data_IF_544166240954
#
_entry.id   IF_544166240954
#
_cell.length_a   1.000
_cell.length_b   1.000
_cell.length_c   1.000
_cell.angle_alpha   90.00
_cell.angle_beta   90.00
_cell.angle_gamma   90.00
#
_symmetry.space_group_name_H-M   'P 1'
#
loop_
_entity.id
_entity.type
_entity.pdbx_description
1 polymer ?
#
# COMPACT_ATOMS: atom_id res chain seq x y z
N UNK A 1 -17.53 12.49 -23.87
CA UNK A 1 -15.84 12.13 -23.27
C UNK A 1 -15.82 10.73 -23.77
N UNK A 2 -15.14 10.40 -24.70
CA UNK A 2 -14.79 8.58 -24.31
C UNK A 2 -14.13 8.16 -23.31
N UNK A 3 -15.04 7.55 -22.46
CA UNK A 3 -14.15 7.07 -21.18
C UNK A 3 -12.96 6.50 -21.90
N UNK A 4 -11.91 6.22 -21.49
CA UNK A 4 -10.63 5.30 -21.52
C UNK A 4 -11.32 3.82 -20.98
N UNK A 5 -11.81 3.36 -20.26
CA UNK A 5 -12.18 2.23 -19.46
C UNK A 5 -13.98 2.37 -19.66
N UNK A 6 -14.34 1.12 -19.75
CA UNK A 6 -15.56 0.77 -18.69
C UNK A 6 -15.91 0.65 -18.17
N UNK A 7 -17.38 1.45 -16.93
CA UNK A 7 -17.76 0.94 -15.81
C UNK A 7 -17.13 0.18 -15.35
N UNK A 8 -17.37 -1.19 -16.06
CA UNK A 8 -17.30 -2.44 -15.71
C UNK A 8 -16.09 -2.78 -15.38
N UNK A 9 -14.91 -2.32 -15.95
CA UNK A 9 -13.57 -2.16 -16.27
C UNK A 9 -12.86 -1.44 -15.05
N UNK A 10 -13.59 -0.63 -14.04
CA UNK A 10 -12.93 0.85 -13.69
C UNK A 10 -13.55 -0.02 -12.34
N UNK A 11 -14.64 -0.95 -12.42
CA UNK A 11 -14.74 -1.57 -11.36
C UNK A 11 -13.82 -2.98 -10.66
N UNK A 12 -13.22 -3.51 -11.93
CA UNK A 12 -12.49 -4.34 -12.05
C UNK A 12 -11.21 -3.84 -11.59
N UNK A 13 -10.60 -2.95 -11.85
CA UNK A 13 -9.44 -2.55 -11.63
C UNK A 13 -9.16 -2.09 -10.36
N UNK A 14 -10.72 -1.77 -9.61
CA UNK A 14 -10.32 -1.52 -8.17
C UNK A 14 -10.55 -2.68 -7.69
N UNK A 15 -11.23 -3.63 -7.83
CA UNK A 15 -11.49 -4.66 -7.38
C UNK A 15 -9.89 -5.69 -7.00
N UNK A 16 -9.46 -5.36 -8.47
CA UNK A 16 -8.00 -6.02 -8.65
C UNK A 16 -7.18 -5.28 -7.93
N UNK A 17 -6.79 -4.13 -7.23
CA UNK A 17 -6.36 -3.77 -6.79
C UNK A 17 -6.30 -3.68 -4.95
N UNK A 18 -7.47 -4.03 -4.52
CA UNK A 18 -7.90 -4.17 -3.67
C UNK A 18 -7.58 -5.87 -2.82
N UNK A 19 -7.69 -6.36 -3.93
CA UNK A 19 -6.85 -7.92 -3.72
C UNK A 19 -5.14 -7.83 -3.84
N UNK A 20 -4.90 -7.57 -4.79
CA UNK A 20 -3.50 -7.01 -4.42
C UNK A 20 -2.70 -6.29 -3.37
N UNK A 21 -3.48 -5.55 -2.63
CA UNK A 21 -3.20 -4.63 -1.41
C UNK A 21 -4.41 -5.02 -0.60
N UNK A 22 -4.29 -6.32 0.66
CA UNK A 22 -5.55 -6.30 1.14
C UNK A 22 -5.28 -5.74 2.71
N UNK A 23 -5.62 -4.60 2.58
CA UNK A 23 -5.74 -4.00 4.01
C UNK A 23 -7.21 -3.96 4.58
N UNK A 24 -7.12 -4.59 5.75
CA UNK A 24 -8.43 -4.50 6.27
C UNK A 24 -8.96 -3.09 6.68
N UNK A 25 -8.42 -1.84 7.23
CA UNK A 25 -8.27 -1.22 7.64
C UNK A 25 -8.55 0.31 6.58
N UNK A 26 -8.46 -0.05 5.53
CA UNK A 26 -8.42 0.65 4.24
C UNK A 26 -9.82 1.06 3.92
N UNK A 27 -10.69 1.83 3.80
CA UNK A 27 -11.87 2.06 3.17
C UNK A 27 -11.67 1.80 1.35
N UNK A 28 -12.29 2.34 1.02
CA UNK A 28 -12.46 2.01 -0.86
C UNK A 28 -11.58 3.30 -1.46
N UNK A 29 -12.27 4.08 -0.96
CA UNK A 29 -11.76 5.56 -1.10
C UNK A 29 -10.03 6.19 -1.94
N UNK A 30 -9.13 5.50 -1.20
CA UNK A 30 -7.90 5.04 -1.71
C UNK A 30 -8.12 4.38 -2.61
N UNK A 31 -8.32 3.47 -2.66
CA UNK A 31 -8.32 2.08 -4.10
C UNK A 31 -8.76 2.73 -4.98
N UNK A 32 -10.19 3.52 -4.98
CA UNK A 32 -10.44 4.66 -6.62
C UNK A 32 -9.58 5.73 -7.25
N UNK A 33 -9.33 6.07 -6.09
CA UNK A 33 -8.05 7.34 -6.40
C UNK A 33 -7.06 6.49 -6.90
N UNK A 34 -6.46 5.74 -6.56
CA UNK A 34 -5.07 4.69 -7.08
C UNK A 34 -5.86 4.04 -8.40
N UNK A 35 -7.18 3.62 -8.79
CA UNK A 35 -7.47 3.29 -9.91
C UNK A 35 -7.78 4.46 -10.75
N UNK A 36 -8.20 5.61 -10.43
CA UNK A 36 -7.91 7.00 -11.64
C UNK A 36 -6.31 6.95 -11.60
N UNK A 37 -5.25 6.94 -10.87
CA UNK A 37 -3.52 7.07 -11.19
C UNK A 37 -3.50 6.14 -11.91
N UNK A 38 -4.35 5.35 -11.80
CA UNK A 38 -3.39 4.16 -13.12
C UNK A 38 -4.16 4.71 -14.68
N UNK A 39 -5.62 4.88 -14.28
CA UNK A 39 -6.25 5.36 -15.96
C UNK A 39 -5.50 6.43 -16.20
N UNK A 40 -4.91 7.71 -15.49
CA UNK A 40 -4.88 9.20 -16.03
C UNK A 40 -2.83 8.60 -16.46
N UNK A 41 -2.33 7.67 -16.27
CA UNK A 41 -0.70 7.41 -16.58
C UNK A 41 -1.02 6.89 -17.66
N UNK A 42 -2.26 5.43 -17.94
CA UNK A 42 -2.47 4.95 -19.01
C UNK A 42 -3.21 6.17 -20.52
N UNK A 43 -3.64 7.09 -19.59
CA UNK A 43 -4.07 8.26 -20.65
C UNK A 43 -3.07 8.78 -21.73
N UNK A 44 -1.52 9.12 -20.60
CA UNK A 44 -0.82 9.62 -21.21
C UNK A 44 0.55 8.84 -21.99
N UNK A 45 0.11 7.69 -21.76
CA UNK A 45 0.95 6.18 -22.70
C UNK A 45 0.32 5.25 -23.10
N UNK A 46 0.27 5.17 -24.73
CA UNK A 46 -0.53 3.97 -25.51
C UNK A 46 0.28 2.85 -25.15
N UNK A 47 1.25 2.97 -24.75
CA UNK A 47 1.45 1.20 -24.84
C UNK A 47 0.71 1.03 -23.09
N UNK A 48 0.68 1.80 -22.21
CA UNK A 48 0.46 1.25 -21.08
C UNK A 48 -1.19 1.27 -20.83
N UNK A 49 -1.81 2.20 -22.10
CA UNK A 49 -3.63 1.77 -22.34
C UNK A 49 -3.71 0.64 -22.89
N UNK A 50 -3.24 0.16 -23.85
CA UNK A 50 -3.36 -0.99 -24.63
C UNK A 50 -2.93 -2.00 -23.59
N UNK A 51 -1.91 -2.63 -22.83
CA UNK A 51 -1.73 -3.21 -21.78
C UNK A 51 -3.14 -3.04 -20.76
N UNK A 52 -3.60 -2.50 -20.67
CA UNK A 52 -4.00 -1.68 -19.26
C UNK A 52 -5.64 -2.47 -19.94
N UNK A 53 -6.21 -2.25 -20.83
CA UNK A 53 -7.56 -2.66 -21.68
C UNK A 53 -7.44 -4.33 -22.19
N UNK A 54 -6.41 -4.75 -22.55
CA UNK A 54 -6.17 -5.41 -22.77
C UNK A 54 -6.28 -6.96 -21.47
N UNK A 55 -5.26 -6.07 -20.71
CA UNK A 55 -5.47 -7.05 -19.16
C UNK A 55 -6.63 -7.44 -18.56
N UNK A 56 -7.61 -6.02 -18.26
CA UNK A 56 -8.70 -5.92 -17.81
C UNK A 56 -9.46 -7.19 -18.60
N UNK A 57 -9.94 -6.83 -20.06
CA UNK A 57 -10.51 -7.79 -20.51
C UNK A 57 -10.04 -9.26 -20.42
N UNK A 58 -9.02 -9.54 -20.52
CA UNK A 58 -8.25 -11.17 -19.96
C UNK A 58 -8.45 -11.52 -19.09
N UNK A 59 -8.60 -10.76 -17.96
CA UNK A 59 -8.88 -11.08 -16.75
C UNK A 59 -10.55 -11.50 -16.54
N UNK A 60 -11.49 -10.85 -16.64
CA UNK A 60 -12.66 -11.23 -16.77
C UNK A 60 -13.18 -11.90 -18.10
N UNK A 61 -12.61 -12.28 -19.10
CA UNK A 61 -12.70 -13.09 -20.43
C UNK A 61 -12.53 -14.58 -20.14
N UNK A 62 -10.92 -14.69 -19.66
CA UNK A 62 -10.43 -16.30 -19.21
C UNK A 62 -11.06 -17.00 -18.09
N UNK A 63 -12.31 -16.61 -17.49
CA UNK A 63 -13.17 -17.19 -16.65
C UNK A 63 -14.64 -17.28 -16.81
N UNK A 64 -15.47 -18.23 -16.43
CA UNK A 64 -16.96 -17.97 -16.35
C UNK A 64 -17.29 -17.00 -16.03
N UNK A 65 -17.19 -16.28 -14.33
CA UNK A 65 -17.82 -15.16 -13.93
C UNK A 65 -16.35 -14.11 -14.02
N UNK A 66 -16.75 -12.87 -14.10
CA UNK A 66 -15.64 -11.88 -13.98
C UNK A 66 -15.35 -12.02 -12.56
N UNK A 67 -13.89 -11.18 -12.52
CA UNK A 67 -12.98 -11.09 -11.28
C UNK A 67 -13.69 -10.17 -10.20
N UNK A 68 -14.31 -9.20 -10.35
CA UNK A 68 -15.30 -8.57 -9.22
C UNK A 68 -16.19 -10.05 -8.50
N UNK A 69 -16.12 -11.02 -9.34
CA UNK A 69 -17.43 -12.00 -8.58
C UNK A 69 -16.71 -12.57 -7.54
N UNK A 70 -15.20 -13.00 -8.13
CA UNK A 70 -14.87 -13.60 -7.00
C UNK A 70 -14.33 -13.65 -5.25
N UNK A 71 -14.41 -14.98 -4.75
CA UNK A 71 -14.29 -14.61 -3.56
C UNK A 71 -12.98 -14.64 -2.83
N UNK A 72 -12.45 -13.97 -1.70
CA UNK A 72 -11.31 -13.51 -1.74
C UNK A 72 -9.92 -14.50 -1.86
N UNK A 73 -9.77 -16.04 -1.43
CA UNK A 73 -9.07 -16.91 -1.66
C UNK A 73 -8.84 -17.51 -3.42
N UNK A 74 -10.53 -17.19 -4.01
CA UNK A 74 -10.29 -17.46 -5.73
C UNK A 74 -9.19 -16.18 -6.57
N UNK A 75 -9.67 -14.87 -6.18
CA UNK A 75 -9.16 -13.65 -6.14
C UNK A 75 -7.53 -13.70 -6.01
N UNK A 76 -7.26 -14.45 -4.84
CA UNK A 76 -5.77 -14.31 -4.86
C UNK A 76 -4.90 -14.99 -5.32
N UNK A 77 -5.32 -16.23 -5.98
CA UNK A 77 -4.87 -17.48 -6.86
C UNK A 77 -4.98 -16.82 -8.01
N UNK A 78 -5.95 -15.91 -8.69
CA UNK A 78 -5.82 -15.35 -10.01
C UNK A 78 -4.78 -14.34 -10.13
N UNK A 79 -4.77 -13.35 -8.65
CA UNK A 79 -3.73 -12.86 -8.68
C UNK A 79 -2.09 -13.17 -8.92
N UNK A 80 -1.60 -14.12 -8.02
CA UNK A 80 -0.58 -15.01 -8.02
C UNK A 80 -0.28 -15.63 -9.73
N UNK A 81 -1.11 -15.86 -10.18
CA UNK A 81 -1.13 -16.65 -11.76
C UNK A 81 -0.99 -15.45 -12.78
N UNK A 82 -1.14 -14.29 -12.27
CA UNK A 82 -0.79 -13.26 -13.52
C UNK A 82 0.35 -11.99 -12.71
N UNK A 83 0.62 -12.57 -11.60
CA UNK A 83 1.84 -11.50 -10.90
C UNK A 83 2.79 -11.49 -11.92
N UNK A 84 3.66 -12.00 -12.45
CA UNK A 84 4.74 -11.92 -13.43
C UNK A 84 4.17 -11.09 -14.80
N UNK A 85 3.18 -10.72 -15.23
CA UNK A 85 2.52 -10.58 -16.56
C UNK A 85 2.63 -8.80 -16.84
N UNK A 86 2.98 -8.53 -17.61
CA UNK A 86 2.94 -7.24 -17.93
C UNK A 86 2.13 -5.66 -17.58
N UNK A 87 1.37 -6.71 -18.05
CA UNK A 87 -0.15 -6.14 -17.26
C UNK A 87 0.10 -5.50 -15.81
N UNK A 88 -0.11 -6.34 -15.45
CA UNK A 88 -0.22 -6.46 -13.82
C UNK A 88 1.18 -5.85 -13.22
N UNK A 89 2.29 -6.09 -13.58
CA UNK A 89 3.68 -4.93 -13.42
C UNK A 89 3.30 -3.87 -13.71
N UNK A 90 2.71 -3.78 -14.46
CA UNK A 90 2.34 -2.15 -15.47
C UNK A 90 1.26 -1.29 -13.91
N UNK A 91 0.58 -2.58 -13.51
CA UNK A 91 -0.47 -1.37 -12.63
C UNK A 91 0.03 -1.16 -11.18
N UNK A 92 1.26 -2.45 -10.85
CA UNK A 92 2.09 -2.10 -9.72
C UNK A 92 2.55 -1.18 -9.60
N UNK A 93 3.14 -0.91 -10.43
CA UNK A 93 4.52 0.27 -10.80
C UNK A 93 3.94 1.66 -10.18
N UNK A 94 2.63 2.10 -10.78
CA UNK A 94 1.45 3.17 -10.30
C UNK A 94 1.30 2.68 -9.28
N UNK A 95 0.50 1.96 -8.76
CA UNK A 95 -0.70 1.61 -7.46
C UNK A 95 -0.22 2.05 -6.28
N UNK A 96 1.24 1.05 -6.03
CA UNK A 96 2.19 1.36 -4.80
C UNK A 96 2.50 2.88 -4.47
N UNK A 97 2.84 3.60 -5.01
CA UNK A 97 3.37 4.67 -5.30
C UNK A 97 1.74 5.44 -4.73
N UNK A 98 0.49 5.12 -5.93
CA UNK A 98 -0.91 6.08 -5.83
C UNK A 98 -1.32 5.73 -4.51
N UNK A 99 -1.41 4.52 -3.58
CA UNK A 99 -2.02 4.39 -2.75
C UNK A 99 -1.20 4.52 -1.75
N UNK A 100 0.33 4.44 -1.42
CA UNK A 100 0.79 5.21 -0.28
C UNK A 100 1.07 6.40 0.02
N UNK A 101 0.58 7.52 -1.28
CA UNK A 101 0.88 8.83 -1.57
C UNK A 101 -0.53 9.64 -1.05
N UNK A 102 -1.71 8.60 -0.45
CA UNK A 102 -2.93 8.95 -0.53
C UNK A 102 -3.02 9.42 1.05
N UNK A 103 -3.26 11.19 1.09
CA UNK A 103 -4.01 11.55 2.26
C UNK A 103 -4.51 10.57 3.42
N UNK A 104 -5.74 9.99 2.74
CA UNK A 104 -6.52 9.14 3.64
C UNK A 104 -5.91 7.74 4.35
N UNK A 105 -4.94 7.53 3.65
CA UNK A 105 -4.20 6.11 3.93
C UNK A 105 -3.30 6.67 4.79
N UNK A 106 -2.24 7.42 4.70
CA UNK A 106 -1.82 8.51 5.58
C UNK A 106 -2.25 8.77 6.97
N UNK A 107 -3.52 9.44 7.27
CA UNK A 107 -4.08 9.02 8.25
C UNK A 107 -4.10 7.45 9.20
N UNK A 108 -4.54 6.69 8.21
CA UNK A 108 -4.91 5.43 8.82
C UNK A 108 -3.63 4.68 9.28
N UNK A 109 -2.54 4.78 8.57
CA UNK A 109 -1.20 4.85 9.00
C UNK A 109 -0.37 5.32 10.28
N UNK A 110 -1.56 6.89 10.57
CA UNK A 110 -0.59 8.05 11.29
C UNK A 110 0.66 8.61 10.88
N UNK A 111 0.81 8.36 9.58
CA UNK A 111 2.19 9.03 8.96
C UNK A 111 1.81 10.81 8.17
N UNK A 112 2.57 11.26 9.64
CA UNK A 112 2.01 12.76 9.57
C UNK A 112 2.31 14.08 8.13
N UNK A 113 2.47 12.79 6.97
CA UNK A 113 3.24 13.60 5.84
C UNK A 113 4.17 14.17 5.52
N UNK A 114 4.91 15.01 4.67
CA UNK A 114 6.06 15.17 4.65
C UNK A 114 6.38 16.45 5.66
N UNK A 115 8.02 16.30 6.04
CA UNK A 115 8.51 17.11 7.17
C UNK A 115 9.35 18.06 7.12
N UNK A 116 10.19 18.16 5.72
CA UNK A 116 11.10 19.11 5.24
C UNK A 116 10.37 20.38 5.20
N UNK A 117 9.53 20.79 4.99
CA UNK A 117 9.09 22.27 5.10
C UNK A 117 8.32 22.84 6.44
N UNK A 118 8.41 21.20 7.28
CA UNK A 118 7.91 22.00 8.70
C UNK A 118 9.00 21.47 9.93
N UNK A 119 10.16 22.24 9.28
CA UNK A 119 11.60 21.87 10.32
C UNK A 119 11.75 20.14 10.84
N UNK A 120 11.24 19.01 9.95
CA UNK A 120 11.60 17.83 10.92
C UNK A 120 9.86 17.49 11.48
N UNK A 121 10.30 16.32 12.21
CA UNK A 121 9.96 15.04 12.54
C UNK A 121 10.10 15.17 14.09
N UNK A 122 11.11 16.21 15.04
CA UNK A 122 11.67 16.15 16.09
C UNK A 122 10.34 16.34 17.39
N UNK A 123 9.20 17.45 16.83
CA UNK A 123 8.58 17.88 17.27
C UNK A 123 6.89 18.02 16.68
N UNK A 124 7.01 16.39 15.60
CA UNK A 124 5.81 16.05 14.82
C UNK A 124 5.79 14.21 14.46
N UNK A 125 5.90 13.66 16.10
CA UNK A 125 5.46 12.74 16.37
C UNK A 125 6.59 11.26 15.50
N UNK A 126 7.78 11.77 16.10
CA UNK A 126 9.36 10.93 15.44
C UNK A 126 8.96 9.82 16.75
N UNK A 127 8.33 10.42 17.95
CA UNK A 127 8.55 9.31 19.31
C UNK A 127 6.96 9.23 19.77
N UNK A 128 6.13 9.76 19.21
CA UNK A 128 4.78 9.07 18.72
C UNK A 128 4.38 7.59 18.78
N UNK A 129 5.15 6.93 19.79
CA UNK A 129 5.18 5.49 19.48
C UNK A 129 4.31 4.23 20.53
N UNK A 130 3.08 4.51 20.52
CA UNK A 130 2.24 3.47 21.23
C UNK A 130 2.50 2.61 21.44
N UNK A 131 3.29 1.90 21.30
CA UNK A 131 3.75 0.50 21.28
C UNK A 131 5.07 0.30 22.03
N UNK A 132 6.03 1.03 22.12
CA UNK A 132 7.11 1.00 23.09
C UNK A 132 6.86 1.89 24.81
N UNK A 133 7.47 1.46 25.90
CA UNK A 133 7.14 2.02 26.98
C UNK A 133 8.16 3.48 26.68
N UNK A 134 7.88 4.40 27.77
CA UNK A 134 8.60 5.58 27.59
C UNK A 134 10.17 5.02 27.17
N UNK A 135 10.82 5.95 26.67
CA UNK A 135 12.47 5.50 26.61
C UNK A 135 12.96 5.57 28.00
N UNK A 136 13.82 4.84 28.33
CA UNK A 136 14.81 5.21 29.40
C UNK A 136 15.81 6.19 29.78
N UNK A 137 15.51 7.34 30.36
CA UNK A 137 16.48 8.21 30.28
C UNK A 137 17.78 7.93 31.08
N UNK A 138 17.95 6.45 31.82
CA UNK A 138 19.17 6.28 32.35
C UNK A 138 19.83 5.15 31.68
N UNK A 139 21.11 5.06 31.52
CA UNK A 139 21.52 4.20 31.14
C UNK A 139 21.72 2.64 31.95
N UNK A 140 22.05 1.58 31.00
CA UNK A 140 21.97 0.16 31.41
C UNK A 140 22.59 -0.44 32.74
N UNK A 141 24.21 1.21 33.17
CA UNK A 141 25.16 0.93 33.80
C UNK A 141 25.38 0.89 35.71
N UNK A 142 23.75 1.90 35.81
CA UNK A 142 24.35 2.19 36.88
C UNK A 142 22.93 1.27 38.30
N UNK A 143 23.40 0.21 38.25
CA UNK A 143 22.73 -0.75 39.22
C UNK A 143 23.64 -1.53 39.75
N UNK A 144 24.33 -1.62 40.72
CA UNK A 144 25.09 -2.60 41.49
C UNK A 144 26.70 -2.65 41.09
N UNK A 145 27.66 -1.94 41.18
CA UNK A 145 29.11 -2.50 41.36
C UNK A 145 28.75 -2.28 42.99
N UNK A 146 28.13 -3.05 43.38
CA UNK A 146 28.80 -3.42 45.03
C UNK A 146 30.23 -4.32 45.67
N UNK A 147 30.68 -2.75 46.25
CA UNK A 147 32.22 -3.23 46.92
C UNK A 147 32.39 -4.00 47.12
N UNK A 148 33.10 -5.20 46.69
CA UNK A 148 34.00 -6.52 47.53
C UNK A 148 34.93 -5.95 47.68
N UNK A 149 35.39 -5.17 48.50
CA UNK A 149 36.39 -4.95 49.74
C UNK A 149 36.28 -5.96 50.88
N UNK A 150 37.03 -6.40 50.77
CA UNK A 150 36.83 -7.85 51.78
C UNK A 150 38.22 -9.04 51.93
N UNK A 151 39.12 -9.28 51.93
CA UNK A 151 39.96 -10.00 52.66
C UNK A 151 40.40 -11.62 51.54
N UNK A 152 40.97 -11.63 50.69
CA UNK A 152 42.29 -12.76 51.09
C UNK A 152 42.53 -12.74 52.65
N UNK A 153 43.03 -13.84 53.00
CA UNK A 153 43.58 -14.70 53.87
C UNK A 153 43.26 -15.92 55.27
#
# INVERSE_FOLDING_TARGET
>A
MSTLLSDEQRTTLVDLLRAAFPHDRFPVGPYRRTASAVVDAAAANPRLHALLLQGLDDLDTQREVGFSTLDAETAQLVLRGIADTPFFLAVLDVAVVALYDDHEVWEILGYEGPSYDKGGYIDRGFDDLDWLPDPRIESWIDGDVTSNEGASA
#
